data_IF_508757381233
#
_entry.id   IF_508757381233
#
_cell.length_a   1.000
_cell.length_b   1.000
_cell.length_c   1.000
_cell.angle_alpha   90.00
_cell.angle_beta   90.00
_cell.angle_gamma   90.00
#
_symmetry.space_group_name_H-M   'P 1'
#
loop_
_entity.id
_entity.type
_entity.pdbx_description
1 polymer ?
#
# COMPACT_ATOMS: atom_id res chain seq x y z
N UNK A 1 -3.74 1.82 3.36
CA UNK A 1 -4.31 2.87 3.95
C UNK A 1 -5.96 3.41 4.01
N UNK A 2 -6.73 3.91 4.68
CA UNK A 2 -8.13 3.77 4.31
C UNK A 2 -8.29 4.90 5.28
N UNK A 3 -9.63 5.96 4.05
CA UNK A 3 -10.41 7.06 4.67
C UNK A 3 -10.94 6.60 5.93
N UNK A 4 -10.91 7.90 6.99
CA UNK A 4 -11.64 7.86 8.16
C UNK A 4 -13.15 8.34 7.89
N UNK A 5 -13.32 8.68 7.08
CA UNK A 5 -15.01 9.14 6.45
C UNK A 5 -15.48 8.17 5.44
N UNK A 6 -15.28 8.44 4.19
CA UNK A 6 -15.38 7.76 2.99
C UNK A 6 -15.04 5.96 3.25
N UNK A 7 -14.21 5.49 3.97
CA UNK A 7 -13.78 4.19 3.83
C UNK A 7 -12.97 4.19 2.82
N UNK A 8 -12.61 4.63 1.53
CA UNK A 8 -11.68 4.80 0.58
C UNK A 8 -10.58 4.22 0.90
N UNK A 9 -10.26 2.90 0.12
CA UNK A 9 -8.99 2.87 0.34
C UNK A 9 -8.08 3.33 -0.86
N UNK A 10 -7.00 4.03 -0.18
CA UNK A 10 -5.90 5.07 -0.53
C UNK A 10 -5.19 4.50 -1.46
N UNK A 11 -4.80 3.83 -0.78
CA UNK A 11 -3.69 2.71 -0.97
C UNK A 11 -3.62 1.18 -0.71
N UNK A 12 -2.73 0.44 -1.15
CA UNK A 12 -2.71 -1.03 -1.41
C UNK A 12 -1.92 -1.39 -2.04
N UNK A 13 -0.44 -1.81 -1.65
CA UNK A 13 0.80 -2.01 -2.36
C UNK A 13 0.98 -3.20 -1.74
N UNK A 14 2.00 -4.17 -2.94
CA UNK A 14 2.83 -5.29 -2.64
C UNK A 14 3.96 -4.95 -2.16
N UNK A 15 4.16 -5.55 -1.04
CA UNK A 15 6.01 -4.53 -0.61
C UNK A 15 7.02 -6.41 -0.60
N UNK A 16 8.17 -6.43 -0.40
CA UNK A 16 8.93 -7.31 -0.03
C UNK A 16 8.66 -7.62 1.67
N UNK A 17 8.62 -6.44 2.30
CA UNK A 17 8.60 -6.50 3.50
C UNK A 17 7.59 -5.52 4.39
N UNK A 18 6.88 -5.42 5.30
CA UNK A 18 6.31 -4.56 5.52
C UNK A 18 6.99 -3.94 6.88
N UNK A 19 8.25 -4.33 7.46
CA UNK A 19 8.99 -3.62 8.53
C UNK A 19 10.12 -2.83 7.98
N UNK A 20 10.09 -2.46 6.87
CA UNK A 20 10.82 -1.33 6.17
C UNK A 20 10.16 0.12 6.52
N UNK A 21 10.50 0.46 7.15
CA UNK A 21 9.51 2.00 7.43
C UNK A 21 9.32 3.12 6.09
N UNK A 22 10.74 2.73 5.03
CA UNK A 22 10.62 3.83 4.34
C UNK A 22 10.33 3.31 3.10
N UNK A 23 9.97 1.99 3.56
CA UNK A 23 9.20 1.51 1.90
C UNK A 23 7.35 1.66 2.37
N UNK A 24 7.15 1.72 3.19
CA UNK A 24 5.44 2.29 3.90
C UNK A 24 5.75 3.84 3.60
N UNK A 25 6.72 4.55 3.91
CA UNK A 25 6.75 5.89 3.56
C UNK A 25 6.63 6.10 2.36
N UNK A 26 6.84 5.59 1.00
CA UNK A 26 6.83 6.01 0.29
C UNK A 26 5.43 5.70 -0.58
N UNK A 27 4.84 4.51 -0.04
CA UNK A 27 2.97 4.09 -0.24
C UNK A 27 2.29 5.81 0.12
N UNK A 28 2.43 6.12 0.99
CA UNK A 28 1.92 7.48 1.71
C UNK A 28 2.45 8.59 1.19
N UNK A 29 3.24 8.74 0.67
CA UNK A 29 4.37 9.99 -0.22
C UNK A 29 3.24 9.72 -1.20
N UNK A 30 2.92 8.57 -2.29
CA UNK A 30 2.78 8.49 -3.43
C UNK A 30 0.93 8.90 -3.50
N UNK A 31 0.56 8.12 -2.21
CA UNK A 31 -0.71 8.36 -1.78
C UNK A 31 -0.86 10.08 -1.93
N UNK A 32 -0.43 10.69 -0.73
CA UNK A 32 -0.65 11.88 -0.76
C UNK A 32 -0.17 12.83 -2.27
N UNK A 33 0.38 12.42 -3.04
CA UNK A 33 0.61 12.64 -4.84
C UNK A 33 -0.32 12.91 -5.31
N UNK A 34 -1.01 11.27 -5.27
CA UNK A 34 -2.22 11.54 -6.26
C UNK A 34 -3.48 11.91 -5.58
N UNK A 35 -3.83 11.98 -4.29
CA UNK A 35 -4.29 13.10 -3.54
C UNK A 35 -4.75 14.23 -3.76
N UNK A 36 -3.66 14.99 -4.68
CA UNK A 36 -3.02 16.43 -4.31
C UNK A 36 -2.63 16.63 -2.90
N UNK A 37 -2.73 16.25 -1.87
CA UNK A 37 -2.33 16.95 -0.49
C UNK A 37 -2.58 15.90 0.75
N UNK A 38 -2.21 16.14 1.79
CA UNK A 38 -2.45 15.21 2.86
C UNK A 38 -3.79 15.28 3.47
N UNK A 39 -4.00 14.34 4.61
CA UNK A 39 -5.16 14.66 5.22
C UNK A 39 -5.17 15.41 6.04
N UNK A 40 -5.35 15.86 7.27
CA UNK A 40 -5.84 16.74 7.84
C UNK A 40 -5.34 16.47 9.58
N UNK A 41 -5.51 15.10 9.18
CA UNK A 41 -4.59 13.89 10.73
C UNK A 41 -4.66 12.67 10.21
N UNK A 42 -3.62 11.91 10.43
CA UNK A 42 -3.58 10.53 10.28
C UNK A 42 -3.54 9.58 11.69
N UNK A 43 -3.86 8.52 11.61
CA UNK A 43 -3.52 7.61 12.72
C UNK A 43 -3.02 6.62 12.39
N UNK A 44 -1.87 5.69 13.03
CA UNK A 44 -1.76 4.54 12.84
C UNK A 44 -1.29 3.73 14.56
N UNK A 45 -1.07 2.66 14.52
CA UNK A 45 -0.59 1.99 15.98
C UNK A 45 0.76 2.31 16.28
N UNK A 46 1.49 1.80 16.64
CA UNK A 46 2.78 2.30 17.61
C UNK A 46 3.48 1.40 17.01
N UNK A 47 3.52 0.50 15.95
CA UNK A 47 4.53 0.10 14.92
C UNK A 47 5.46 1.22 14.44
N UNK A 48 6.69 0.29 14.24
CA UNK A 48 7.80 0.79 14.65
C UNK A 48 8.27 1.30 12.56
N UNK A 49 7.36 0.57 12.18
CA UNK A 49 6.98 1.16 10.52
C UNK A 49 6.07 2.33 10.18
N UNK A 50 5.10 2.82 11.18
CA UNK A 50 4.62 3.83 11.01
C UNK A 50 5.62 5.01 11.57
N UNK A 51 6.35 5.57 12.14
CA UNK A 51 7.37 6.10 12.51
C UNK A 51 7.93 7.06 11.18
N UNK A 52 8.02 6.92 10.30
CA UNK A 52 8.20 7.72 8.91
C UNK A 52 6.82 8.48 8.45
N UNK A 53 5.92 8.15 8.74
CA UNK A 53 4.31 8.53 8.08
C UNK A 53 4.19 9.49 9.52
N UNK A 54 4.64 8.93 10.57
CA UNK A 54 3.87 9.47 11.11
C UNK A 54 4.76 11.22 11.55
N UNK A 55 6.11 11.31 11.49
CA UNK A 55 7.09 12.28 11.48
C UNK A 55 6.48 13.33 9.48
N UNK A 56 6.38 12.60 9.03
CA UNK A 56 6.14 13.08 7.22
C UNK A 56 4.62 13.73 7.77
N UNK A 57 3.39 13.21 7.91
CA UNK A 57 2.17 13.72 8.63
C UNK A 57 2.72 15.26 9.49
N UNK A 58 3.19 15.00 10.51
CA UNK A 58 3.61 16.39 11.33
C UNK A 58 4.52 17.39 10.49
N UNK A 59 5.46 16.70 9.69
CA UNK A 59 6.09 18.07 8.77
C UNK A 59 5.83 18.72 7.89
N UNK A 60 4.50 17.77 6.60
CA UNK A 60 3.81 18.86 5.80
C UNK A 60 2.72 19.81 6.72
N UNK A 61 2.14 19.56 8.00
CA UNK A 61 1.30 20.25 8.85
C UNK A 61 2.43 21.22 9.90
N UNK A 62 3.29 21.53 9.45
CA UNK A 62 4.63 21.83 10.95
C UNK A 62 4.15 23.74 10.57
N UNK A 63 3.73 24.02 9.42
CA UNK A 63 3.18 25.97 9.39
C UNK A 63 2.62 25.62 9.57
N UNK A 64 1.55 25.30 9.39
CA UNK A 64 0.37 25.83 9.42
C UNK A 64 -0.13 26.02 11.05
N UNK A 65 -0.82 27.30 11.02
CA UNK A 65 -1.83 27.30 13.16
C UNK A 65 -3.09 27.17 12.64
N UNK A 66 -3.72 25.88 12.12
CA UNK A 66 -4.78 25.50 12.38
C UNK A 66 -4.68 24.47 13.42
N UNK A 67 -5.79 23.72 13.39
CA UNK A 67 -6.19 22.64 14.29
C UNK A 67 -5.44 21.48 13.42
N UNK A 68 -4.89 20.95 14.66
CA UNK A 68 -4.22 19.62 14.34
C UNK A 68 -3.42 19.72 13.34
N UNK A 69 -2.58 20.85 13.52
CA UNK A 69 -0.98 20.92 13.23
C UNK A 69 0.12 20.62 13.83
N UNK A 70 1.04 20.74 13.20
CA UNK A 70 2.41 20.04 13.42
C UNK A 70 2.27 18.73 14.52
N UNK A 71 2.34 18.50 15.78
CA UNK A 71 2.68 17.18 16.41
C UNK A 71 1.57 16.98 16.74
N UNK A 72 0.48 17.71 16.29
CA UNK A 72 -1.30 17.22 16.42
C UNK A 72 -1.69 16.58 15.33
N UNK A 73 -1.14 16.76 14.13
CA UNK A 73 -0.91 16.21 12.89
C UNK A 73 -1.36 14.52 12.76
N UNK A 74 -0.74 13.94 14.11
CA UNK A 74 -0.65 12.35 13.95
C UNK A 74 -0.99 12.30 15.15
N UNK A 75 -1.72 10.66 15.06
CA UNK A 75 -2.18 10.42 16.60
C UNK A 75 -1.90 8.31 16.31
N UNK A 76 -0.88 8.39 17.57
CA UNK A 76 -0.60 6.73 17.73
C UNK A 76 -1.95 6.73 18.76
N UNK A 77 -2.53 5.45 18.17
CA UNK A 77 -3.27 4.55 18.84
C UNK A 77 -3.31 3.36 19.45
N UNK A 78 -3.87 2.71 20.24
CA UNK A 78 -3.88 1.64 20.15
C UNK A 78 -4.44 0.26 19.02
N UNK A 79 -3.74 -0.59 18.74
CA UNK A 79 -4.49 -1.27 17.29
C UNK A 79 -5.82 -1.93 17.64
N UNK A 80 -6.13 -2.12 18.58
CA UNK A 80 -7.99 -2.53 18.66
C UNK A 80 -8.99 -0.86 18.13
N UNK A 81 -7.87 -0.05 18.08
CA UNK A 81 -8.59 1.31 17.44
C UNK A 81 -8.13 1.03 16.13
N UNK A 82 -8.14 0.32 15.04
CA UNK A 82 -7.45 0.38 13.80
C UNK A 82 -8.74 -0.59 13.05
N UNK A 83 -10.34 0.17 14.02
CA UNK A 83 -11.39 -0.44 13.56
C UNK A 83 -11.44 -0.57 12.12
N UNK A 84 -11.66 0.14 11.08
CA UNK A 84 -11.91 0.84 9.87
C UNK A 84 -10.99 0.22 8.83
N UNK A 85 -9.68 0.09 8.76
CA UNK A 85 -8.64 -0.75 8.30
C UNK A 85 -8.78 -2.25 8.83
N UNK A 86 -8.97 -2.61 9.75
CA UNK A 86 -9.19 -4.32 9.78
C UNK A 86 -10.40 -5.06 9.00
N UNK A 87 -11.85 -4.27 9.55
CA UNK A 87 -12.79 -4.43 8.91
C UNK A 87 -12.66 -4.70 7.37
N UNK A 88 -12.01 -3.46 6.94
CA UNK A 88 -11.42 -3.95 5.37
C UNK A 88 -10.81 -5.21 5.38
N UNK A 89 -9.87 -5.55 5.93
CA UNK A 89 -8.90 -6.74 6.05
C UNK A 89 -9.70 -7.92 6.21
N UNK A 90 -10.69 -7.91 6.75
CA UNK A 90 -11.71 -8.67 6.82
C UNK A 90 -12.92 -9.36 5.82
N UNK A 91 -12.77 -7.96 5.15
CA UNK A 91 -13.15 -8.21 3.90
C UNK A 91 -12.60 -8.91 2.61
N UNK A 92 -11.34 -8.00 2.21
CA UNK A 92 -10.29 -8.55 1.76
C UNK A 92 -9.77 -9.75 1.51
N UNK A 93 -9.83 -10.53 2.86
CA UNK A 93 -9.14 -12.08 3.07
C UNK A 93 -10.60 -12.87 2.93
N UNK A 94 -11.53 -12.31 2.52
CA UNK A 94 -12.64 -12.94 2.35
C UNK A 94 -13.28 -13.30 0.63
N UNK A 95 -12.73 -12.34 0.10
CA UNK A 95 -12.58 -12.26 -1.39
C UNK A 95 -10.82 -12.99 -2.16
N UNK A 96 -10.38 -12.53 -1.03
CA UNK A 96 -8.93 -13.18 -1.86
C UNK A 96 -8.36 -14.73 -1.53
N UNK A 97 -9.03 -15.08 -0.92
CA UNK A 97 -8.92 -16.72 -0.71
C UNK A 97 -8.30 -17.44 -1.71
N UNK A 98 -8.53 -17.40 -3.14
CA UNK A 98 -7.95 -18.42 -4.67
C UNK A 98 -6.43 -17.74 -4.63
N UNK A 99 -5.66 -16.49 -4.30
CA UNK A 99 -4.35 -15.96 -4.33
C UNK A 99 -3.43 -16.61 -3.87
N UNK A 100 -3.38 -17.47 -2.51
CA UNK A 100 -2.51 -18.05 -1.47
C UNK A 100 -1.89 -19.44 -2.55
N UNK A 101 -0.64 -19.00 -2.75
CA UNK A 101 0.45 -20.07 -3.34
C UNK A 101 0.50 -21.21 -1.89
N UNK A 102 -0.23 -22.77 -2.26
CA UNK A 102 -0.36 -23.88 -1.37
C UNK A 102 1.30 -23.61 -0.98
N UNK A 103 1.88 -23.14 0.05
CA UNK A 103 3.18 -22.72 1.22
C UNK A 103 3.79 -23.68 1.17
N UNK A 104 2.80 -25.08 1.28
CA UNK A 104 3.45 -26.41 1.53
C UNK A 104 4.89 -26.89 0.83
N UNK A 105 5.32 -26.55 0.32
CA UNK A 105 5.92 -27.36 -1.35
C UNK A 105 7.57 -26.44 -1.48
N UNK A 106 7.71 -25.00 -0.58
CA UNK A 106 8.46 -24.14 -1.41
C UNK A 106 9.19 -24.07 0.08
N UNK A 107 11.01 -24.11 -0.37
CA UNK A 107 11.34 -23.77 0.43
C UNK A 107 12.30 -22.44 0.50
N UNK A 108 10.98 -21.64 1.63
CA UNK A 108 11.30 -20.39 1.48
C UNK A 108 12.85 -20.11 2.31
N UNK A 109 13.32 -20.35 2.73
CA UNK A 109 15.09 -20.03 3.25
C UNK A 109 16.16 -19.97 2.44
N UNK A 110 16.26 -19.95 1.18
CA UNK A 110 16.82 -19.80 0.18
C UNK A 110 16.49 -18.21 -0.81
N UNK A 111 17.45 -17.50 -0.60
CA UNK A 111 17.32 -16.10 -1.49
C UNK A 111 17.13 -16.39 -2.82
N UNK A 112 17.30 -17.09 -3.11
CA UNK A 112 16.86 -17.37 -5.04
C UNK A 112 15.11 -17.50 -5.15
N UNK A 113 14.73 -18.70 -4.39
CA UNK A 113 13.71 -19.04 -3.70
C UNK A 113 12.55 -17.72 -3.89
N UNK A 114 12.75 -16.80 -2.79
CA UNK A 114 12.41 -15.57 -2.60
C UNK A 114 12.36 -14.88 -3.88
N UNK A 115 13.25 -14.03 -4.45
CA UNK A 115 13.49 -13.42 -5.26
C UNK A 115 12.78 -14.37 -6.56
N UNK A 116 12.70 -15.04 -6.92
CA UNK A 116 12.10 -16.20 -8.03
C UNK A 116 10.50 -15.63 -8.22
N UNK A 117 9.78 -16.21 -6.46
CA UNK A 117 8.55 -15.71 -6.02
C UNK A 117 8.33 -14.31 -6.45
N UNK A 118 9.09 -13.39 -6.13
CA UNK A 118 8.81 -12.12 -6.08
C UNK A 118 8.88 -11.49 -7.47
N UNK A 119 9.64 -11.92 -8.11
CA UNK A 119 9.67 -11.57 -9.59
C UNK A 119 8.61 -12.61 -10.62
N UNK A 120 8.15 -13.47 -10.42
CA UNK A 120 7.26 -14.36 -11.23
C UNK A 120 5.78 -13.35 -10.66
N UNK A 121 5.73 -13.46 -9.68
CA UNK A 121 3.75 -13.47 -8.94
C UNK A 121 3.47 -11.46 -8.46
N UNK A 122 4.58 -10.77 -8.51
CA UNK A 122 4.66 -9.59 -7.96
C UNK A 122 3.75 -8.51 -8.26
N UNK A 123 4.08 -8.50 -9.75
CA UNK A 123 3.06 -7.99 -10.67
C UNK A 123 1.66 -8.62 -10.48
N UNK A 124 1.38 -9.80 -10.89
CA UNK A 124 -0.08 -10.28 -11.10
C UNK A 124 -0.97 -10.21 -9.47
N UNK A 125 0.13 -10.31 -8.27
CA UNK A 125 -0.79 -9.93 -6.83
C UNK A 125 -1.22 -8.57 -6.85
N UNK A 126 -0.31 -7.56 -7.36
CA UNK A 126 -0.56 -5.86 -7.28
C UNK A 126 -1.57 -5.91 -8.53
N UNK A 127 -1.76 -6.53 -9.11
CA UNK A 127 -3.04 -6.65 -10.74
C UNK A 127 -4.35 -6.60 -10.13
N UNK A 128 -4.09 -7.70 -9.11
CA UNK A 128 -5.35 -8.69 -8.40
C UNK A 128 -5.86 -7.55 -7.28
N UNK A 129 -4.93 -7.15 -6.39
CA UNK A 129 -5.08 -6.23 -5.22
C UNK A 129 -5.80 -4.50 -5.60
N UNK A 130 -5.07 -4.19 -6.88
CA UNK A 130 -5.76 -2.90 -7.38
C UNK A 130 -6.75 -2.94 -7.98
N UNK A 131 -7.73 -4.46 -9.07
CA UNK A 131 -8.83 -4.71 -8.89
C UNK A 131 -9.84 -4.96 -7.66
N UNK A 132 -9.39 -5.45 -6.35
CA UNK A 132 -9.85 -5.48 -5.21
C UNK A 132 -10.14 -4.08 -4.97
N UNK A 133 -8.95 -3.34 -5.06
CA UNK A 133 -9.37 -1.67 -4.19
C UNK A 133 -10.65 -0.95 -5.12
N UNK A 134 -10.33 -1.21 -6.40
CA UNK A 134 -11.36 -0.63 -7.64
C UNK A 134 -12.60 -1.00 -7.10
N UNK A 135 -12.71 -2.11 -7.04
CA UNK A 135 -14.24 -2.98 -6.87
C UNK A 135 -14.26 -2.39 -5.33
N UNK A 136 -13.87 -1.94 -4.28
CA UNK A 136 -14.06 -1.92 -3.06
C UNK A 136 -14.80 -0.26 -3.15
N UNK A 137 -13.78 0.40 -3.36
CA UNK A 137 -14.09 2.05 -3.41
C UNK A 137 -15.14 2.45 -4.50
N UNK A 138 -15.77 1.80 -5.31
CA UNK A 138 -17.06 1.67 -6.09
C UNK A 138 -17.75 1.18 -6.20
N UNK A 139 -18.10 0.28 -4.71
CA UNK A 139 -19.20 -0.37 -3.92
C UNK A 139 -20.25 0.29 -3.41
N UNK A 140 -21.24 0.63 -3.36
CA UNK A 140 -21.70 0.97 -2.30
C UNK A 140 -21.97 0.57 -0.79
N UNK A 141 -21.86 0.97 0.07
CA UNK A 141 -20.98 0.76 1.06
C UNK A 141 -22.64 0.94 2.19
N UNK A 142 -23.61 0.16 2.60
CA UNK A 142 -24.46 -0.22 3.40
C UNK A 142 -24.38 0.98 5.01
N UNK A 143 -24.94 1.45 5.67
CA UNK A 143 -24.66 2.18 7.03
C UNK A 143 -24.40 0.98 7.75
N UNK A 144 -24.05 1.22 8.58
CA UNK A 144 -23.70 -0.06 9.92
C UNK A 144 -24.42 0.28 11.21
N UNK A 145 -24.42 -0.46 12.36
CA UNK A 145 -25.17 0.09 13.66
C UNK A 145 -23.99 0.72 14.49
N UNK A 146 -22.38 1.53 14.12
CA UNK A 146 -21.82 2.48 14.55
C UNK A 146 -21.57 3.33 13.37
N UNK A 147 -21.45 4.53 13.74
CA UNK A 147 -21.43 6.07 13.04
C UNK A 147 -20.73 6.30 11.63
N UNK A 148 -20.97 5.12 10.87
CA UNK A 148 -20.65 4.98 9.77
C UNK A 148 -21.83 5.76 8.49
N UNK A 149 -21.45 6.88 7.74
CA UNK A 149 -22.01 7.01 6.46
C UNK A 149 -22.28 5.95 5.28
N UNK A 150 -23.17 6.29 5.07
CA UNK A 150 -23.89 5.15 3.99
C UNK A 150 -23.00 5.24 2.66
N UNK A 151 -23.14 5.31 1.26
CA UNK A 151 -22.64 5.55 0.34
C UNK A 151 -21.35 4.70 -0.63
N UNK A 152 -20.98 5.46 -1.59
CA UNK A 152 -19.69 4.69 -2.47
C UNK A 152 -18.84 5.22 -2.03
N UNK A 153 -17.63 4.93 -1.77
CA UNK A 153 -16.52 5.34 -1.16
C UNK A 153 -15.77 6.48 -1.53
N UNK A 154 -15.54 6.23 -3.13
CA UNK A 154 -15.01 6.86 -4.26
C UNK A 154 -16.42 8.32 -4.35
N UNK A 155 -17.52 8.37 -4.16
CA UNK A 155 -18.38 9.22 -3.96
C UNK A 155 -18.51 10.13 -2.65
N UNK A 156 -18.62 9.70 -1.72
CA UNK A 156 -18.04 9.82 -0.15
C UNK A 156 -16.79 10.67 0.11
N UNK A 157 -15.93 10.71 -0.90
CA UNK A 157 -14.13 11.08 -0.86
C UNK A 157 -14.56 12.38 -1.65
N UNK A 158 -15.17 12.26 -3.19
CA UNK A 158 -14.72 13.22 -3.93
C UNK A 158 -15.87 14.52 -3.38
N UNK A 159 -17.03 14.46 -2.48
CA UNK A 159 -17.82 15.34 -2.77
C UNK A 159 -18.68 15.06 -0.89
N UNK A 160 -17.49 15.65 -0.23
CA UNK A 160 -18.14 15.30 1.37
C UNK A 160 -18.74 15.97 1.75
N UNK A 161 -18.96 17.29 1.32
CA UNK A 161 -19.87 18.16 1.63
C UNK A 161 -21.73 17.93 1.46
N UNK A 162 -21.73 17.21 0.20
CA UNK A 162 -23.23 16.62 -0.02
C UNK A 162 -23.92 15.54 1.19
N UNK A 163 -22.88 14.88 1.69
CA UNK A 163 -22.92 14.44 2.81
C UNK A 163 -22.95 14.89 4.41
N UNK A 164 -22.63 16.11 4.36
CA UNK A 164 -22.36 16.71 6.32
C UNK A 164 -21.15 16.38 6.60
N UNK A 165 -20.58 16.78 5.82
CA UNK A 165 -18.62 16.54 6.02
C UNK A 165 -18.16 17.48 5.49
N UNK A 166 -17.00 18.24 5.28
CA UNK A 166 -16.17 18.62 4.94
C UNK A 166 -14.63 17.70 4.47
N UNK A 167 -14.09 18.29 2.94
CA UNK A 167 -13.00 18.15 2.55
C UNK A 167 -11.65 18.40 3.52
N UNK A 168 -11.26 17.26 4.36
CA UNK A 168 -9.74 17.48 5.01
C UNK A 168 -8.36 17.27 4.08
N UNK A 169 -8.56 17.16 3.36
CA UNK A 169 -7.09 17.14 2.11
C UNK A 169 -6.92 19.09 2.61
N UNK A 170 -5.12 18.75 2.38
CA UNK A 170 -4.79 20.02 3.16
C UNK A 170 -3.19 19.72 2.19
N UNK A 171 -3.32 20.83 0.96
CA UNK A 171 -2.12 20.84 0.41
C UNK A 171 -0.78 21.23 0.68
N UNK A 172 0.09 19.96 0.27
CA UNK A 172 1.66 19.81 0.45
C UNK A 172 2.34 20.33 -0.46
N UNK A 173 3.41 21.69 0.24
CA UNK A 173 4.40 22.03 -1.13
C UNK A 173 5.22 20.93 -1.93
N UNK A 174 5.53 20.88 -3.41
CA UNK A 174 6.68 19.77 -3.52
C UNK A 174 7.72 19.73 -2.77
N UNK A 175 8.23 20.89 -2.27
CA UNK A 175 9.34 21.23 -2.01
C UNK A 175 9.66 20.09 -0.75
N UNK A 176 8.65 20.22 0.07
CA UNK A 176 8.51 19.07 1.41
C UNK A 176 8.45 17.84 0.78
N UNK A 177 8.09 17.23 -0.06
CA UNK A 177 7.68 16.57 -0.86
C UNK A 177 8.91 15.81 -0.57
N UNK A 178 9.55 16.74 -1.32
CA UNK A 178 11.58 16.03 -2.16
C UNK A 178 11.95 15.40 -0.93
N UNK A 179 11.66 16.46 0.66
CA UNK A 179 12.36 16.49 0.97
C UNK A 179 12.49 14.98 1.77
N UNK A 180 11.36 14.82 2.21
CA UNK A 180 11.11 13.74 3.01
C UNK A 180 11.53 12.30 1.97
N UNK A 181 10.79 12.50 1.02
CA UNK A 181 11.48 11.73 -0.16
C UNK A 181 13.14 11.09 -0.48
N UNK A 182 13.76 12.64 -0.18
CA UNK A 182 15.43 12.55 -0.51
C UNK A 182 15.89 11.85 0.79
N UNK A 183 15.05 11.37 1.96
CA UNK A 183 15.56 11.16 3.25
C UNK A 183 15.05 9.53 3.17
N UNK A 184 13.98 9.29 2.51
CA UNK A 184 13.55 7.81 2.36
C UNK A 184 14.38 6.56 1.27
N UNK A 185 14.52 7.92 0.39
CA UNK A 185 15.49 6.93 -1.22
C UNK A 185 17.13 6.53 -0.63
N UNK A 186 17.39 7.27 0.47
CA UNK A 186 18.83 6.85 0.66
C UNK A 186 18.90 5.62 2.09
N UNK A 187 17.63 4.75 1.84
CA UNK A 187 17.80 3.94 3.24
C UNK A 187 17.18 2.57 2.46
N UNK A 188 17.05 2.83 0.79
CA UNK A 188 16.69 1.77 -0.21
C UNK A 188 17.47 1.89 -1.25
N UNK A 189 18.89 2.06 -1.42
CA UNK A 189 19.91 2.06 -2.54
C UNK A 189 19.24 0.25 -2.74
N UNK A 190 18.85 0.03 -4.02
CA UNK A 190 18.43 -1.32 -4.52
C UNK A 190 20.27 -1.82 -4.44
N UNK A 191 20.18 -2.43 -3.61
CA UNK A 191 21.64 -3.45 -3.74
C UNK A 191 20.86 -4.04 -4.71
N UNK A 192 22.07 -3.89 -5.82
CA UNK A 192 22.08 -4.75 -7.43
C UNK A 192 21.55 -6.10 -7.34
N UNK A 193 20.13 -6.62 -7.40
CA UNK A 193 19.81 -8.13 -6.77
C UNK A 193 20.46 -8.79 -7.70
N UNK A 194 21.51 -9.60 -7.73
CA UNK A 194 22.24 -10.62 -9.28
C UNK A 194 20.63 -11.22 -9.49
N UNK A 195 20.26 -12.01 -8.84
CA UNK A 195 19.05 -13.10 -9.36
C UNK A 195 18.12 -12.06 -9.93
N UNK A 196 17.40 -10.73 -9.45
CA UNK A 196 16.62 -10.36 -10.23
C UNK A 196 17.39 -9.30 -11.53
N UNK A 197 18.54 -9.57 -11.84
CA UNK A 197 19.29 -8.88 -13.02
C UNK A 197 19.38 -10.37 -13.67
N UNK A 198 19.39 -11.49 -12.99
CA UNK A 198 19.70 -12.76 -13.98
C UNK A 198 18.11 -13.46 -14.60
N UNK A 199 17.30 -12.62 -13.63
CA UNK A 199 15.60 -13.03 -14.36
C UNK A 199 15.47 -12.13 -15.42
N UNK A 200 15.60 -11.10 -15.41
CA UNK A 200 15.34 -9.76 -16.62
C UNK A 200 16.35 -10.17 -17.58
N UNK A 201 17.66 -10.60 -17.78
CA UNK A 201 18.17 -11.31 -18.71
C UNK A 201 17.67 -12.46 -19.32
N UNK A 202 17.49 -13.14 -18.64
CA UNK A 202 16.73 -14.93 -19.06
C UNK A 202 15.21 -14.34 -20.41
N UNK A 203 14.13 -13.12 -19.54
CA UNK A 203 13.27 -12.89 -19.77
C UNK A 203 13.82 -12.34 -21.47
N UNK A 204 14.78 -11.64 -21.51
CA UNK A 204 14.94 -10.77 -22.58
C UNK A 204 15.34 -11.94 -23.76
N UNK A 205 16.68 -12.67 -23.20
CA UNK A 205 17.32 -13.60 -24.06
C UNK A 205 15.98 -14.55 -24.25
N UNK A 206 15.34 -14.89 -24.03
CA UNK A 206 14.07 -15.94 -24.86
C UNK A 206 12.99 -14.77 -25.19
N UNK A 207 13.00 -13.74 -24.98
CA UNK A 207 12.00 -12.96 -25.64
C UNK A 207 10.45 -12.90 -25.05
N UNK A 208 10.55 -13.14 -23.54
CA UNK A 208 9.32 -13.92 -23.05
C UNK A 208 8.88 -12.05 -22.37
N UNK A 209 7.22 -12.32 -22.11
CA UNK A 209 6.88 -11.31 -21.83
C UNK A 209 6.18 -11.65 -19.95
N UNK A 210 6.22 -10.53 -19.52
CA UNK A 210 5.43 -10.91 -17.58
C UNK A 210 4.35 -11.44 -17.62
N UNK A 211 4.47 -12.14 -16.89
CA UNK A 211 3.23 -12.96 -16.52
C UNK A 211 2.13 -11.92 -16.02
N UNK A 212 0.90 -12.34 -16.46
CA UNK A 212 -0.18 -11.09 -16.35
C UNK A 212 -1.32 -11.65 -15.25
N UNK A 213 -1.12 -13.31 -15.33
CA UNK A 213 -2.26 -13.89 -14.22
C UNK A 213 -1.37 -15.20 -13.78
N UNK A 214 -2.31 -15.62 -12.49
CA UNK A 214 -1.54 -16.81 -11.83
C UNK A 214 -0.90 -18.11 -12.43
N UNK A 215 -1.34 -18.72 -13.78
CA UNK A 215 -1.01 -19.48 -14.11
C UNK A 215 0.06 -19.16 -15.04
N UNK A 216 0.23 -18.07 -15.34
CA UNK A 216 1.63 -17.75 -16.58
C UNK A 216 2.97 -17.80 -14.98
N UNK A 217 2.30 -16.92 -14.27
CA UNK A 217 3.71 -16.83 -12.98
C UNK A 217 3.92 -18.44 -12.72
N UNK A 218 2.92 -18.82 -12.31
CA UNK A 218 3.52 -20.69 -11.67
C UNK A 218 4.16 -21.16 -13.16
N UNK A 219 4.04 -20.76 -14.06
CA UNK A 219 4.88 -21.82 -15.38
C UNK A 219 6.27 -20.75 -15.48
N UNK A 220 6.33 -19.19 -15.26
CA UNK A 220 7.59 -19.13 -15.37
C UNK A 220 8.41 -19.32 -14.28
N UNK A 221 7.81 -19.42 -12.99
CA UNK A 221 8.39 -19.64 -11.25
C UNK A 221 9.11 -21.35 -11.93
N UNK A 222 8.32 -21.86 -12.28
CA UNK A 222 8.80 -23.45 -12.44
C UNK A 222 9.66 -23.76 -13.58
N UNK A 223 10.07 -22.71 -14.74
CA UNK A 223 10.56 -22.46 -15.52
C UNK A 223 11.74 -21.92 -14.56
N UNK A 224 11.75 -21.11 -13.90
CA UNK A 224 13.21 -20.22 -13.78
C UNK A 224 13.65 -21.33 -12.15
N UNK A 225 13.02 -21.56 -11.41
CA UNK A 225 13.39 -23.43 -10.55
C UNK A 225 14.39 -23.92 -11.55
N UNK A 226 13.60 -24.59 -12.43
CA UNK A 226 14.25 -25.91 -13.00
C UNK A 226 15.98 -25.71 -13.63
N UNK A 227 16.13 -24.35 -13.90
CA UNK A 227 17.63 -23.36 -13.97
C UNK A 227 18.51 -23.73 -12.92
N UNK A 228 17.98 -23.70 -11.81
CA UNK A 228 18.79 -24.06 -10.46
C UNK A 228 19.36 -24.75 -10.06
N UNK A 229 19.08 -25.95 -10.56
CA UNK A 229 19.49 -27.69 -10.43
C UNK A 229 20.99 -28.11 -11.17
#
# INVERSE_FOLDING_TARGET
AVDGFSRKVLWLEVTRSNNLPEAVAKFYLDAVRQNEGCPLQTRTDCGTENGVIAGAQCYFRSDDNAPFSGEQAHIFGPSTHNQRIENWWSHFKKTCSSYLVDERQLNLDEDFTNECLWFCFNGVLQSSIDETQRYWNTLYIRPSRHETVAGVPDVLFAIPEEFGAFDCRVEVGSEKLQEIEGNCADAHADEENIFQEYFHYYMESQGRQYPVNYNEALELFSILMTYNE
#
